data_IF_206305256816
#
_entry.id   IF_206305256816
#
_cell.length_a   1.000
_cell.length_b   1.000
_cell.length_c   1.000
_cell.angle_alpha   90.00
_cell.angle_beta   90.00
_cell.angle_gamma   90.00
#
_symmetry.space_group_name_H-M   'P 1'
#
loop_
_entity.id
_entity.type
_entity.pdbx_description
1 polymer ?
#
# COMPACT_ATOMS: atom_id res chain seq x y z
N UNK A 1 19.55 -4.44 -10.20
CA UNK A 1 19.30 -4.00 -9.12
C UNK A 1 18.09 -4.28 -8.69
N UNK A 2 17.95 -4.46 -7.46
CA UNK A 2 16.35 -5.52 -6.71
C UNK A 2 15.63 -3.92 -6.23
N UNK A 3 14.30 -3.75 -6.10
CA UNK A 3 13.80 -3.18 -6.25
C UNK A 3 13.01 -3.78 -4.79
N UNK A 4 13.36 -2.99 -3.79
CA UNK A 4 12.89 -3.13 -2.34
C UNK A 4 11.61 -2.43 -1.98
N UNK A 5 11.82 -0.88 -2.08
CA UNK A 5 10.73 -0.40 -1.15
C UNK A 5 9.65 0.59 -3.09
N UNK A 6 8.86 0.40 -2.53
CA UNK A 6 8.13 1.38 -3.59
C UNK A 6 6.92 2.14 -3.44
N UNK A 7 6.87 3.17 -3.56
CA UNK A 7 6.04 4.69 -3.04
C UNK A 7 5.16 4.37 -3.80
N UNK A 8 3.69 4.65 -3.56
CA UNK A 8 2.64 5.10 -4.40
C UNK A 8 1.98 6.46 -3.93
N UNK A 9 2.21 7.30 -4.70
CA UNK A 9 1.44 8.44 -4.89
C UNK A 9 -0.10 8.84 -4.99
N UNK A 10 -0.80 8.98 -3.85
CA UNK A 10 -2.21 9.04 -4.13
C UNK A 10 -2.89 7.69 -3.49
N UNK A 11 -3.92 7.91 -2.62
CA UNK A 11 -4.42 6.54 -2.05
C UNK A 11 -6.31 6.80 -2.78
N UNK A 12 -6.04 6.69 -3.81
CA UNK A 12 -7.57 7.16 -3.97
C UNK A 12 -8.13 5.24 -4.29
N UNK A 13 -8.90 4.85 -5.30
CA UNK A 13 -9.26 4.03 -5.05
C UNK A 13 -8.15 3.34 -5.93
N UNK A 14 -7.52 3.57 -7.39
CA UNK A 14 -6.72 2.88 -8.13
C UNK A 14 -5.32 2.80 -7.01
N UNK A 15 -5.43 3.77 -6.31
CA UNK A 15 -3.72 3.94 -5.88
C UNK A 15 -3.92 2.99 -4.92
N UNK A 16 -5.00 2.98 -4.31
CA UNK A 16 -4.86 1.81 -3.00
C UNK A 16 -4.70 0.59 -3.65
N UNK A 17 -5.17 -0.08 -4.51
CA UNK A 17 -4.95 -1.45 -5.43
C UNK A 17 -4.07 -1.96 -5.91
N UNK A 18 -2.77 -0.60 -6.03
CA UNK A 18 -1.39 -0.62 -6.68
C UNK A 18 -0.85 -1.14 -5.64
N UNK A 19 -0.88 -0.20 -4.55
CA UNK A 19 -0.30 -0.56 -3.22
C UNK A 19 -0.48 -1.76 -2.45
N UNK A 20 -1.73 -2.05 -2.24
CA UNK A 20 -1.87 -3.53 -2.05
C UNK A 20 -1.09 -4.87 -2.43
N UNK A 21 -1.48 -4.48 -3.72
CA UNK A 21 -0.85 -5.78 -4.99
C UNK A 21 0.33 -5.48 -4.87
N UNK A 22 1.07 -4.28 -4.95
CA UNK A 22 3.04 -4.15 -4.72
C UNK A 22 2.70 -4.85 -3.13
N UNK A 23 2.50 -4.59 -2.29
CA UNK A 23 2.80 -5.41 -0.83
C UNK A 23 2.49 -7.04 -0.47
N UNK A 24 1.55 -7.00 -1.29
CA UNK A 24 1.21 -8.29 -1.53
C UNK A 24 2.51 -8.81 -2.55
N UNK A 25 2.80 -8.48 -2.92
CA UNK A 25 4.25 -9.27 -3.77
C UNK A 25 5.53 -9.03 -3.01
N UNK A 26 5.20 -8.83 -2.12
CA UNK A 26 6.72 -8.41 -0.76
C UNK A 26 7.37 -7.59 -0.96
N UNK A 27 6.67 -6.30 -1.55
CA UNK A 27 7.83 -4.93 -1.77
C UNK A 27 7.46 -4.61 -0.12
N UNK A 28 7.94 -3.60 0.09
CA UNK A 28 7.81 -2.25 1.12
C UNK A 28 7.02 -1.19 0.46
N UNK A 29 5.97 -0.44 0.88
CA UNK A 29 5.47 0.42 0.43
C UNK A 29 4.84 1.16 1.10
N UNK A 30 5.07 2.31 0.82
CA UNK A 30 5.11 3.59 1.29
C UNK A 30 3.99 4.79 0.41
N UNK A 31 2.97 4.69 1.34
CA UNK A 31 1.77 5.13 0.48
C UNK A 31 1.35 7.02 1.02
N UNK A 32 1.39 7.44 -0.21
CA UNK A 32 1.53 8.88 0.48
C UNK A 32 -0.16 9.76 0.04
N UNK A 33 -0.58 10.00 0.58
CA UNK A 33 -1.87 11.17 0.77
C UNK A 33 -1.43 12.64 1.44
N UNK A 34 -2.66 13.54 0.77
CA UNK A 34 -2.25 15.01 1.11
C UNK A 34 -2.71 15.33 2.76
N UNK A 35 -3.40 14.50 3.41
CA UNK A 35 -4.23 14.57 4.18
C UNK A 35 -4.42 13.49 5.27
N UNK A 36 -4.44 13.16 6.42
CA UNK A 36 -5.15 12.34 7.49
C UNK A 36 -6.44 11.76 7.00
N UNK A 37 -7.24 12.71 6.50
CA UNK A 37 -8.53 12.22 6.15
C UNK A 37 -8.68 11.58 4.76
N UNK A 38 -7.64 11.37 3.85
CA UNK A 38 -7.02 10.42 2.88
C UNK A 38 -6.87 9.40 3.61
N UNK A 39 -6.25 9.30 3.75
CA UNK A 39 -4.96 7.98 4.68
C UNK A 39 -6.28 7.25 5.98
N UNK A 40 -7.50 8.16 6.72
CA UNK A 40 -8.45 7.01 6.71
C UNK A 40 -9.02 6.30 5.98
N UNK A 41 -9.46 7.01 5.11
CA UNK A 41 -10.02 6.32 3.52
C UNK A 41 -9.42 5.72 3.08
N UNK A 42 -7.85 5.65 2.92
CA UNK A 42 -7.40 4.33 2.36
C UNK A 42 -7.27 3.14 3.62
N UNK A 43 -6.96 3.34 4.82
CA UNK A 43 -7.43 2.36 5.54
C UNK A 43 -8.78 1.98 5.30
N UNK A 44 -9.54 2.47 5.00
CA UNK A 44 -11.01 1.49 4.88
C UNK A 44 -10.96 0.52 3.38
N UNK A 45 -10.50 0.80 2.43
CA UNK A 45 -9.85 0.38 1.23
C UNK A 45 -9.36 -0.68 1.45
N UNK A 46 -8.21 -0.66 2.47
CA UNK A 46 -7.46 -1.83 2.61
C UNK A 46 -8.22 -2.56 3.15
N UNK A 47 -8.90 -2.60 3.97
CA UNK A 47 -9.39 -3.48 4.50
C UNK A 47 -10.69 -4.56 3.55
N UNK A 48 -11.21 -3.75 2.63
CA UNK A 48 -11.86 -4.33 1.78
C UNK A 48 -11.82 -5.22 0.84
N UNK A 49 -9.80 -4.63 0.33
CA UNK A 49 -8.88 -5.13 -0.79
C UNK A 49 -8.50 -6.55 0.26
N UNK A 50 -8.10 -6.33 1.66
CA UNK A 50 -7.93 -8.23 2.57
C UNK A 50 -8.90 -8.91 2.17
N UNK A 51 -10.08 -8.31 2.83
CA UNK A 51 -10.94 -9.58 2.17
C UNK A 51 -11.40 -9.97 1.01
N UNK A 52 -11.33 -9.30 0.23
CA UNK A 52 -11.44 -9.79 -1.31
C UNK A 52 -10.35 -10.76 -2.01
N UNK A 53 -8.95 -10.45 -1.52
CA UNK A 53 -8.13 -11.24 -1.49
C UNK A 53 -8.27 -12.48 -0.75
N UNK A 54 -8.80 -12.48 0.39
CA UNK A 54 -9.33 -13.97 0.97
C UNK A 54 -10.19 -14.43 0.60
N UNK A 55 -11.37 -13.88 0.05
CA UNK A 55 -12.26 -14.02 -1.00
C UNK A 55 -12.31 -15.31 -1.70
N UNK A 56 -11.38 -14.57 -2.73
CA UNK A 56 -11.06 -14.83 -4.20
C UNK A 56 -9.68 -15.59 -4.29
N UNK A 57 -9.39 -16.22 -2.93
CA UNK A 57 -8.33 -17.13 -2.99
C UNK A 57 -6.79 -17.09 -3.27
N UNK A 58 -6.79 -15.42 -3.51
CA UNK A 58 -5.62 -15.09 -3.86
C UNK A 58 -4.53 -15.22 -2.79
N UNK A 59 -4.81 -15.57 -1.81
CA UNK A 59 -3.60 -15.40 -0.36
C UNK A 59 -4.46 -16.02 0.85
N UNK A 60 -3.83 -16.64 1.72
CA UNK A 60 -4.31 -16.93 3.02
C UNK A 60 -4.47 -15.57 4.19
N UNK A 61 -4.99 -15.40 4.99
CA UNK A 61 -5.28 -15.00 6.04
C UNK A 61 -3.69 -14.35 6.60
N UNK A 62 -2.75 -14.83 6.61
CA UNK A 62 -1.55 -14.57 7.48
C UNK A 62 -0.85 -13.92 5.86
N UNK A 63 -1.17 -14.85 4.86
CA UNK A 63 0.06 -14.02 3.48
C UNK A 63 -1.02 -12.36 3.70
N UNK A 64 -2.13 -11.89 3.56
CA UNK A 64 -2.89 -11.02 3.80
C UNK A 64 -2.54 -9.85 4.31
N UNK A 65 -2.16 -10.26 5.70
CA UNK A 65 -2.13 -9.59 6.97
C UNK A 65 -0.44 -9.21 6.74
N UNK A 66 0.12 -9.98 6.34
CA UNK A 66 1.74 -9.79 6.28
C UNK A 66 1.38 -8.66 5.00
N UNK A 67 0.77 -8.53 4.10
CA UNK A 67 0.76 -7.95 3.05
C UNK A 67 0.64 -6.52 3.65
N UNK A 68 -0.21 -6.60 4.34
CA UNK A 68 -0.71 -5.04 5.09
C UNK A 68 -0.05 -4.20 6.07
N UNK A 69 1.00 -5.12 6.39
CA UNK A 69 1.95 -4.71 7.41
C UNK A 69 3.16 -3.79 7.07
N UNK A 70 3.02 -4.65 5.30
CA UNK A 70 4.57 -3.68 4.38
C UNK A 70 3.94 -2.67 3.94
N UNK A 71 2.72 -2.02 4.36
CA UNK A 71 1.88 -0.36 3.61
C UNK A 71 2.43 0.29 5.31
N UNK A 72 3.07 1.14 5.07
CA UNK A 72 3.14 2.50 5.72
C UNK A 72 2.21 3.97 5.27
N UNK A 73 2.02 4.75 6.02
CA UNK A 73 1.22 5.66 5.50
C UNK A 73 1.34 6.96 5.77
N UNK A 74 1.51 7.92 4.85
CA UNK A 74 2.23 9.31 4.78
C UNK A 74 1.54 10.44 4.66
N UNK A 75 1.89 11.41 5.38
CA UNK A 75 0.94 13.48 4.56
C UNK A 75 2.51 13.47 4.26
N UNK A 76 3.60 13.30 4.63
CA UNK A 76 4.98 14.18 4.16
C UNK A 76 5.83 12.85 2.98
N UNK A 77 5.53 14.06 1.84
CA UNK A 77 6.07 13.27 0.74
C UNK A 77 7.44 13.28 0.92
N UNK A 78 8.07 13.61 1.20
CA UNK A 78 9.65 13.61 1.50
C UNK A 78 9.96 12.58 2.19
N UNK A 79 9.32 12.25 3.22
CA UNK A 79 9.26 11.08 4.07
C UNK A 79 9.02 9.42 3.34
N UNK A 80 8.05 9.99 2.70
CA UNK A 80 7.19 8.66 1.38
C UNK A 80 8.33 8.24 0.75
N UNK A 81 9.20 9.44 -0.07
CA UNK A 81 10.21 9.28 -1.21
C UNK A 81 11.20 8.77 -0.80
N UNK A 82 11.95 8.96 0.27
CA UNK A 82 13.29 9.23 1.11
C UNK A 82 13.81 7.38 0.36
N UNK A 83 13.54 6.46 0.74
CA UNK A 83 13.83 5.63 0.60
C UNK A 83 13.45 4.95 -0.76
N UNK A 84 12.90 5.16 -0.87
CA UNK A 84 12.40 4.70 -2.45
C UNK A 84 12.88 4.65 -3.62
N UNK A 85 13.12 3.09 -4.09
CA UNK A 85 13.37 2.49 -5.08
C UNK A 85 12.81 3.30 -6.22
N UNK A 86 11.33 2.65 -6.58
CA UNK A 86 10.19 3.18 -7.28
C UNK A 86 9.17 4.45 -6.72
N UNK A 87 9.21 5.27 -7.51
CA UNK A 87 7.68 5.97 -6.82
C UNK A 87 6.50 5.59 -8.13
N UNK A 88 5.19 5.42 -8.18
CA UNK A 88 4.36 5.23 -8.39
C UNK A 88 3.24 6.52 -8.46
N UNK A 89 3.05 7.16 -9.43
CA UNK A 89 1.67 8.35 -9.20
C UNK A 89 0.56 7.83 -9.88
#
# INVERSE_FOLDING_TARGET
MKIKNVTVAGTGVLGSQIAFQTAFKGFKVSAYDINDEALEKAKERFNVLKERYQEDSYGTKEEVDAAYDRISLHTDLAKAVGNADLVIE
#
